data_IF_080606382202
#
_entry.id   IF_080606382202
#
_cell.length_a   1.000
_cell.length_b   1.000
_cell.length_c   1.000
_cell.angle_alpha   90.00
_cell.angle_beta   90.00
_cell.angle_gamma   90.00
#
_symmetry.space_group_name_H-M   'P 1'
#
loop_
_entity.id
_entity.type
_entity.pdbx_description
1 polymer ?
#
# COMPACT_ATOMS: atom_id res chain seq x y z
N UNK A 1 19.48 -8.57 -6.44
CA UNK A 1 18.45 -8.77 -6.49
C UNK A 1 17.29 -6.94 -6.39
N UNK A 2 17.01 -7.31 -8.14
CA UNK A 2 15.91 -5.63 -8.67
C UNK A 2 14.83 -5.21 -7.29
N UNK A 3 14.87 -4.56 -6.58
CA UNK A 3 13.62 -3.87 -5.84
C UNK A 3 13.01 -2.64 -6.37
N UNK A 4 12.19 -2.63 -6.22
CA UNK A 4 11.07 -1.33 -6.14
C UNK A 4 10.41 -1.15 -5.04
N UNK A 5 10.45 -0.21 -4.37
CA UNK A 5 9.58 0.89 -3.59
C UNK A 5 8.44 1.72 -4.54
N UNK A 6 7.20 1.82 -4.51
CA UNK A 6 6.23 2.41 -4.46
C UNK A 6 5.62 3.29 -3.38
N UNK A 7 5.44 4.52 -4.05
CA UNK A 7 5.10 5.52 -2.97
C UNK A 7 5.91 6.28 -1.75
N UNK A 8 7.45 6.41 -2.38
CA UNK A 8 8.34 6.66 -1.49
C UNK A 8 8.42 7.87 -0.72
N UNK A 9 7.49 8.89 -0.96
CA UNK A 9 7.18 10.20 -1.03
C UNK A 9 8.32 11.23 -1.15
N UNK A 10 9.42 11.22 -2.21
CA UNK A 10 10.58 11.80 -2.11
C UNK A 10 11.92 10.98 -1.08
N UNK A 11 11.47 10.13 -0.72
CA UNK A 11 12.57 9.66 0.47
C UNK A 11 13.25 8.30 0.09
N UNK A 12 14.07 8.15 0.24
CA UNK A 12 14.86 6.35 -0.16
C UNK A 12 15.10 5.97 1.20
N UNK A 13 14.13 5.75 1.99
CA UNK A 13 13.56 4.98 3.68
C UNK A 13 14.58 3.56 3.29
N UNK A 14 14.27 2.77 2.68
CA UNK A 14 14.86 1.55 2.22
C UNK A 14 16.17 1.12 1.74
N UNK A 15 17.06 2.05 1.82
CA UNK A 15 18.47 2.66 0.94
C UNK A 15 18.16 2.56 -0.34
N UNK A 16 19.79 2.65 -0.49
CA UNK A 16 20.31 3.05 -2.48
C UNK A 16 20.00 1.93 -3.26
N UNK A 17 19.54 0.48 -3.02
CA UNK A 17 19.83 -0.50 -3.49
C UNK A 17 18.28 -0.81 -4.42
N UNK A 18 17.55 0.28 -3.44
CA UNK A 18 16.12 0.17 -4.01
C UNK A 18 16.09 1.34 -5.49
N UNK A 19 15.32 0.84 -6.39
CA UNK A 19 14.26 1.81 -7.03
C UNK A 19 13.15 2.01 -6.64
N UNK A 20 13.09 3.99 -6.80
CA UNK A 20 11.87 3.76 -6.34
C UNK A 20 10.95 4.73 -7.56
N UNK A 21 9.19 4.72 -7.14
CA UNK A 21 8.48 5.20 -7.83
C UNK A 21 6.98 6.15 -7.06
N UNK A 22 7.09 6.95 -7.59
CA UNK A 22 6.00 7.99 -6.96
C UNK A 22 5.38 8.64 -8.23
N UNK A 23 4.00 8.97 -7.90
CA UNK A 23 3.49 9.43 -8.29
C UNK A 23 3.45 11.22 -8.82
N UNK A 24 4.35 12.27 -7.97
CA UNK A 24 5.01 13.26 -7.71
C UNK A 24 6.45 12.77 -8.04
N UNK A 25 6.60 13.80 -8.95
CA UNK A 25 8.44 14.08 -9.37
C UNK A 25 8.91 14.49 -8.10
N UNK A 26 10.56 13.92 -7.98
CA UNK A 26 11.55 14.42 -6.65
C UNK A 26 12.41 14.06 -6.79
N UNK A 27 14.00 14.07 -6.32
CA UNK A 27 15.35 14.04 -5.99
C UNK A 27 14.93 12.62 -5.94
N UNK A 28 14.55 12.10 -4.81
CA UNK A 28 14.80 10.76 -4.82
C UNK A 28 13.53 9.81 -5.14
N UNK A 29 13.22 10.15 -6.62
CA UNK A 29 11.98 9.42 -7.74
C UNK A 29 12.76 8.80 -8.73
N UNK A 30 12.85 7.93 -8.95
CA UNK A 30 13.68 7.45 -9.91
C UNK A 30 12.78 6.99 -11.06
N UNK A 31 11.46 6.60 -10.89
CA UNK A 31 9.90 6.31 -11.97
C UNK A 31 9.12 7.25 -11.05
N UNK A 32 8.61 8.25 -12.18
CA UNK A 32 7.46 9.36 -11.75
C UNK A 32 6.49 8.48 -12.91
N UNK A 33 5.63 7.95 -12.03
CA UNK A 33 4.23 7.18 -12.84
C UNK A 33 3.22 7.13 -11.84
N UNK A 34 1.85 6.96 -12.55
CA UNK A 34 0.68 6.79 -11.80
C UNK A 34 0.36 5.32 -12.23
N UNK A 35 0.08 4.79 -10.68
CA UNK A 35 -0.17 2.98 -10.64
C UNK A 35 -1.48 2.73 -11.28
N UNK A 36 -2.44 3.52 -11.75
CA UNK A 36 -3.38 3.23 -11.84
C UNK A 36 -3.60 3.17 -13.79
N UNK A 37 -2.29 3.57 -13.88
CA UNK A 37 -2.10 3.82 -15.47
C UNK A 37 -0.94 2.62 -15.94
N UNK A 38 -0.67 1.90 -17.62
CA UNK A 38 0.25 1.42 -17.41
C UNK A 38 1.79 1.72 -17.55
N UNK A 39 2.36 1.00 -16.62
CA UNK A 39 3.72 1.77 -16.15
C UNK A 39 4.80 1.42 -17.06
N UNK A 40 5.81 2.54 -17.15
CA UNK A 40 6.53 2.50 -18.07
C UNK A 40 8.33 1.43 -17.57
N UNK A 41 7.27 0.21 -17.40
CA UNK A 41 8.42 -0.66 -16.80
C UNK A 41 8.27 -2.22 -17.55
N UNK A 42 9.24 -2.89 -17.77
CA UNK A 42 9.14 -3.46 -18.98
C UNK A 42 8.78 -4.47 -17.96
N UNK A 43 8.15 -6.14 -18.28
CA UNK A 43 8.02 -7.08 -18.05
C UNK A 43 9.15 -7.82 -17.43
N UNK A 44 8.80 -8.77 -16.45
CA UNK A 44 9.76 -9.12 -15.41
C UNK A 44 11.37 -8.67 -15.11
N UNK A 45 10.48 -7.30 -14.54
CA UNK A 45 11.98 -6.23 -14.64
C UNK A 45 12.61 -6.25 -13.06
N UNK A 46 11.41 -6.68 -11.86
CA UNK A 46 11.70 -6.75 -10.65
C UNK A 46 11.88 -7.97 -9.65
N UNK A 47 12.33 -8.32 -8.76
CA UNK A 47 12.60 -9.40 -7.82
C UNK A 47 11.46 -9.21 -6.49
N UNK A 48 11.48 -7.70 -6.32
CA UNK A 48 11.01 -7.50 -5.34
C UNK A 48 10.01 -6.44 -5.75
N UNK A 49 8.89 -6.09 -4.98
CA UNK A 49 8.28 -4.91 -5.00
C UNK A 49 7.85 -4.96 -3.46
N UNK A 50 8.25 -3.53 -2.70
CA UNK A 50 7.51 -2.86 -1.68
C UNK A 50 6.52 -1.40 -1.97
N UNK A 51 5.07 -1.83 -1.22
CA UNK A 51 4.31 -0.85 -1.41
C UNK A 51 3.59 -0.62 0.32
N UNK A 52 3.75 0.52 0.69
CA UNK A 52 3.19 0.77 1.81
C UNK A 52 2.48 1.84 2.50
N UNK A 53 1.17 1.48 2.10
CA UNK A 53 -0.07 3.11 2.64
C UNK A 53 -0.42 3.78 1.18
N UNK A 54 -0.52 2.68 0.05
CA UNK A 54 -0.49 2.99 -1.49
C UNK A 54 -1.90 2.96 -1.92
N UNK A 55 -2.06 1.37 -1.86
CA UNK A 55 -3.19 0.78 -2.76
C UNK A 55 -4.17 1.27 -2.11
N UNK A 56 -4.59 1.95 -1.09
CA UNK A 56 -5.96 2.95 -0.96
C UNK A 56 -6.23 3.83 -1.33
N UNK A 57 -4.96 4.44 -1.97
CA UNK A 57 -5.55 5.74 -2.69
C UNK A 57 -5.43 5.19 -4.24
N UNK A 58 -5.77 4.36 -4.42
CA UNK A 58 -5.99 3.07 -5.80
C UNK A 58 -7.49 3.40 -5.71
N UNK A 59 -8.22 3.59 -6.81
CA UNK A 59 -9.87 3.55 -6.95
C UNK A 59 -10.28 1.88 -7.17
N UNK A 60 -11.21 1.78 -5.77
CA UNK A 60 -11.52 0.63 -5.98
C UNK A 60 -11.81 -0.46 -6.70
N UNK A 61 -12.24 0.01 -7.92
CA UNK A 61 -12.54 -0.59 -8.54
C UNK A 61 -11.68 -1.49 -9.66
N UNK A 62 -10.26 -0.41 -9.72
CA UNK A 62 -8.82 -0.57 -10.24
C UNK A 62 -8.32 -1.06 -9.54
N UNK A 63 -8.43 -1.78 -8.37
CA UNK A 63 -7.37 -2.55 -7.70
C UNK A 63 -6.73 -3.99 -8.12
N UNK A 64 -7.55 -4.11 -8.96
CA UNK A 64 -7.12 -5.82 -9.53
C UNK A 64 -6.44 -5.20 -10.84
N UNK A 65 -6.73 -4.30 -11.29
CA UNK A 65 -6.10 -4.17 -12.41
C UNK A 65 -4.46 -3.52 -12.17
N UNK A 66 -4.42 -2.78 -11.08
CA UNK A 66 -3.04 -2.42 -10.92
C UNK A 66 -2.39 -3.35 -10.16
N UNK A 67 -2.48 -4.54 -9.35
CA UNK A 67 -2.14 -5.56 -9.33
C UNK A 67 -1.72 -6.54 -10.26
N UNK A 68 -2.24 -6.38 -11.39
CA UNK A 68 -2.07 -7.09 -12.40
C UNK A 68 -0.84 -6.51 -12.90
N UNK A 69 -0.77 -5.37 -13.12
CA UNK A 69 0.08 -4.38 -13.37
C UNK A 69 1.14 -4.47 -12.63
N UNK A 70 1.10 -4.39 -11.82
CA UNK A 70 2.66 -5.44 -10.46
C UNK A 70 3.01 -6.74 -11.17
N UNK A 71 2.14 -7.53 -10.90
CA UNK A 71 2.08 -8.74 -11.13
C UNK A 71 3.01 -8.83 -12.81
N UNK A 72 3.15 -8.16 -13.79
CA UNK A 72 3.63 -7.88 -15.16
C UNK A 72 5.25 -7.59 -14.80
N UNK A 73 5.13 -6.93 -14.19
CA UNK A 73 6.96 -6.12 -14.05
C UNK A 73 7.54 -7.04 -12.95
N UNK A 74 6.95 -8.05 -12.31
CA UNK A 74 7.60 -9.02 -11.23
C UNK A 74 8.13 -9.90 -12.07
N UNK A 75 9.36 -10.37 -11.89
CA UNK A 75 9.70 -11.91 -12.31
C UNK A 75 9.42 -13.09 -11.93
N UNK A 76 8.92 -13.95 -12.57
CA UNK A 76 8.57 -15.65 -11.80
C UNK A 76 9.83 -15.53 -10.78
N UNK A 77 9.09 -16.07 -9.78
CA UNK A 77 9.40 -16.26 -8.42
C UNK A 77 10.01 -15.02 -7.39
N UNK A 78 9.57 -13.84 -8.20
CA UNK A 78 9.01 -12.77 -7.54
C UNK A 78 8.28 -12.00 -6.43
N UNK A 79 8.47 -11.54 -5.40
CA UNK A 79 7.67 -11.37 -4.69
C UNK A 79 6.72 -9.59 -4.38
N UNK A 80 5.86 -9.93 -3.99
CA UNK A 80 5.32 -8.23 -3.79
C UNK A 80 4.85 -8.25 -2.13
N UNK A 81 5.13 -7.06 -1.56
CA UNK A 81 5.02 -6.73 -0.03
C UNK A 81 3.87 -5.34 -0.11
N UNK A 82 2.88 -5.64 0.60
CA UNK A 82 1.66 -4.60 0.64
C UNK A 82 1.40 -4.33 1.50
N UNK A 83 1.43 -3.41 2.32
CA UNK A 83 0.87 -2.51 3.71
C UNK A 83 -0.30 -1.82 3.35
N UNK A 84 -1.67 -1.71 3.90
CA UNK A 84 -2.45 -0.73 3.85
C UNK A 84 -3.34 -0.54 5.47
N UNK A 85 -4.10 0.34 5.53
CA UNK A 85 -5.10 0.37 6.21
C UNK A 85 -5.86 -1.00 6.67
N UNK A 86 -6.30 -1.46 8.29
CA UNK A 86 -6.88 -2.66 8.38
C UNK A 86 -8.03 -2.15 8.66
N UNK A 87 -9.18 -1.88 7.88
CA UNK A 87 -10.16 -1.85 8.04
C UNK A 87 -11.24 -2.33 8.61
N UNK A 88 -10.44 -3.67 9.45
CA UNK A 88 -11.39 -4.45 10.28
C UNK A 88 -10.89 -4.00 11.84
N UNK A 89 -9.34 -3.72 12.13
CA UNK A 89 -9.25 -2.94 13.05
C UNK A 89 -9.70 -1.60 13.29
N UNK A 90 -10.09 -1.16 12.51
CA UNK A 90 -10.42 0.73 12.42
C UNK A 90 -11.88 0.34 12.99
N UNK A 91 -12.71 -0.48 12.38
CA UNK A 91 -14.33 -0.69 12.88
C UNK A 91 -14.05 -1.44 14.36
N UNK A 92 -13.08 -2.07 14.56
CA UNK A 92 -13.69 -2.67 15.86
C UNK A 92 -13.03 -1.45 17.17
N UNK A 93 -12.00 -0.58 16.59
CA UNK A 93 -11.55 0.41 17.31
C UNK A 93 -12.38 1.43 17.59
N UNK A 94 -13.17 2.08 16.84
CA UNK A 94 -14.62 3.04 16.54
C UNK A 94 -15.70 2.33 17.27
N UNK A 95 -15.88 1.45 17.55
CA UNK A 95 -16.81 0.40 17.75
C UNK A 95 -16.84 0.59 19.31
N UNK A 96 -15.59 0.03 19.98
CA UNK A 96 -14.74 0.19 21.35
C UNK A 96 -14.98 1.69 21.59
N UNK A 97 -14.93 3.01 20.98
CA UNK A 97 -14.55 4.10 21.50
C UNK A 97 -13.03 4.42 22.02
N UNK A 98 -12.60 3.65 20.96
CA UNK A 98 -11.01 3.62 21.31
C UNK A 98 -9.92 4.45 19.97
N UNK A 99 -9.19 4.87 20.76
CA UNK A 99 -8.29 6.12 19.44
C UNK A 99 -6.79 5.07 19.97
N UNK A 100 -6.26 4.12 18.87
CA UNK A 100 -5.22 3.08 19.29
C UNK A 100 -4.05 4.17 18.84
N UNK A 101 -3.78 4.99 18.15
CA UNK A 101 -2.78 5.77 18.28
C UNK A 101 -3.24 7.58 18.07
N UNK A 102 -1.56 7.89 18.47
CA UNK A 102 -1.75 9.74 18.29
C UNK A 102 -2.78 10.33 18.03
N UNK A 103 -3.69 11.46 18.55
CA UNK A 103 -4.25 12.37 17.74
C UNK A 103 -3.97 12.33 16.48
N UNK A 104 -5.00 13.45 15.62
CA UNK A 104 -4.79 14.25 14.27
C UNK A 104 -4.99 15.83 14.22
N UNK A 105 -4.45 16.40 13.42
CA UNK A 105 -4.24 17.89 13.60
C UNK A 105 -6.09 18.07 13.42
N UNK A 106 -6.57 17.56 13.02
CA UNK A 106 -8.14 18.02 13.23
C UNK A 106 -8.70 17.00 13.90
N UNK A 107 -8.21 16.37 15.10
CA UNK A 107 -9.31 15.71 15.74
C UNK A 107 -8.78 16.18 17.08
N UNK A 108 -8.16 17.25 17.27
CA UNK A 108 -7.97 17.79 19.16
C UNK A 108 -9.36 17.26 20.23
N UNK A 109 -9.96 17.02 19.97
CA UNK A 109 -10.88 16.50 20.83
C UNK A 109 -10.52 15.02 21.33
N UNK A 110 -9.99 14.78 20.44
CA UNK A 110 -9.87 13.18 20.41
C UNK A 110 -11.41 12.38 20.19
N UNK A 111 -11.88 12.58 19.23
CA UNK A 111 -13.43 12.13 19.42
C UNK A 111 -13.17 10.83 18.29
N UNK A 112 -14.03 9.47 18.81
CA UNK A 112 -13.60 8.79 17.98
C UNK A 112 -14.28 8.21 16.36
N UNK A 113 -15.34 9.13 16.57
CA UNK A 113 -16.30 9.41 14.92
C UNK A 113 -14.78 9.80 13.92
N UNK A 114 -14.45 10.97 14.30
CA UNK A 114 -13.57 12.12 13.87
C UNK A 114 -12.26 11.11 13.68
N UNK A 115 -12.04 10.44 14.71
CA UNK A 115 -10.70 9.42 14.16
C UNK A 115 -10.68 8.57 13.07
N UNK A 116 -12.10 7.89 13.28
CA UNK A 116 -12.68 6.46 12.00
C UNK A 116 -12.79 7.16 10.69
N UNK A 117 -13.48 7.96 10.56
CA UNK A 117 -13.63 9.43 9.46
C UNK A 117 -12.13 9.82 9.06
N UNK A 118 -11.26 9.71 9.33
CA UNK A 118 -9.82 10.24 8.93
C UNK A 118 -9.06 8.76 8.66
N UNK A 119 -9.42 7.65 9.57
CA UNK A 119 -9.02 6.77 9.12
C UNK A 119 -9.47 6.39 7.57
N UNK A 120 -10.55 6.19 7.39
CA UNK A 120 -11.55 5.87 6.31
C UNK A 120 -11.02 6.95 4.88
N UNK A 121 -10.80 8.10 5.16
CA UNK A 121 -10.69 8.87 4.19
C UNK A 121 -9.66 10.05 3.74
N UNK A 122 -8.72 9.70 5.03
CA UNK A 122 -7.49 10.38 5.54
C UNK A 122 -7.42 11.55 5.90
N UNK A 123 -6.45 12.06 6.79
CA UNK A 123 -6.07 13.75 6.93
C UNK A 123 -5.23 14.77 6.15
N UNK A 124 -4.96 13.96 4.70
CA UNK A 124 -4.31 14.37 3.80
C UNK A 124 -4.77 15.57 2.92
N UNK A 125 -4.24 16.81 2.63
CA UNK A 125 -4.87 18.01 2.05
C UNK A 125 -4.64 17.86 0.87
N UNK A 126 -4.47 16.59 -0.31
CA UNK A 126 -4.29 16.72 -1.79
C UNK A 126 -4.85 15.92 -2.28
N UNK A 127 -5.23 15.92 -3.44
CA UNK A 127 -6.42 15.05 -4.10
C UNK A 127 -5.53 13.56 -4.50
N UNK A 128 -4.21 13.49 -4.11
CA UNK A 128 -3.69 12.06 -4.13
C UNK A 128 -3.46 11.67 -2.90
N UNK A 129 -4.16 12.34 -1.46
CA UNK A 129 -3.98 11.59 -0.42
C UNK A 129 -5.49 11.14 -0.08
N UNK A 130 -6.24 11.10 -0.75
CA UNK A 130 -7.55 10.66 -0.25
C UNK A 130 -7.78 9.07 -0.50
N UNK A 131 -8.51 8.49 0.31
CA UNK A 131 -8.61 6.83 0.35
C UNK A 131 -9.44 6.76 -0.49
N UNK A 132 -9.08 6.09 -1.44
CA UNK A 132 -10.53 5.62 -2.48
C UNK A 132 -10.66 3.80 -1.59
N UNK A 133 -10.02 2.96 -2.05
CA UNK A 133 -9.95 2.08 -1.55
C UNK A 133 -10.35 1.41 0.20
N UNK A 134 -10.94 0.29 0.48
CA UNK A 134 -10.48 -0.08 2.23
C UNK A 134 -10.24 -1.44 2.41
N UNK A 135 -9.41 -2.06 2.68
CA UNK A 135 -9.47 -3.30 3.11
C UNK A 135 -9.20 -4.33 4.02
N UNK A 136 -10.12 -5.52 4.28
CA UNK A 136 -9.69 -6.30 4.91
C UNK A 136 -8.94 -7.69 4.67
N UNK A 137 -8.69 -8.16 5.75
CA UNK A 137 -7.52 -9.14 5.39
C UNK A 137 -8.04 -10.05 3.91
N UNK A 138 -9.16 -10.33 4.25
CA UNK A 138 -9.81 -11.02 3.37
C UNK A 138 -10.13 -10.65 2.28
N UNK A 139 -10.45 -9.04 2.07
CA UNK A 139 -10.63 -8.35 0.74
C UNK A 139 -9.24 -8.67 -0.22
N UNK A 140 -8.20 -8.00 0.68
CA UNK A 140 -6.64 -8.07 0.20
C UNK A 140 -6.18 -8.94 0.05
N UNK A 141 -6.53 -10.53 0.60
CA UNK A 141 -5.79 -12.12 -0.23
C UNK A 141 -6.50 -11.89 -1.52
N UNK A 142 -8.38 -11.72 -1.43
CA UNK A 142 -8.83 -12.18 -3.14
C UNK A 142 -8.27 -10.98 -4.18
N UNK A 143 -7.79 -9.98 -3.70
CA UNK A 143 -7.09 -9.08 -4.58
C UNK A 143 -6.12 -9.46 -5.25
N UNK A 144 -5.47 -10.42 -4.53
CA UNK A 144 -4.02 -10.59 -5.12
C UNK A 144 -4.03 -12.04 -5.39
N UNK A 145 -4.82 -12.75 -5.19
CA UNK A 145 -4.88 -14.14 -5.82
C UNK A 145 -5.77 -13.73 -7.16
N UNK A 146 -6.72 -12.54 -7.42
CA UNK A 146 -7.19 -12.56 -8.27
C UNK A 146 -6.60 -11.78 -9.23
N UNK A 147 -5.28 -11.53 -9.22
CA UNK A 147 -4.51 -10.57 -10.03
C UNK A 147 -3.22 -11.89 -9.89
N UNK A 148 -3.17 -12.93 -10.04
CA UNK A 148 -2.03 -13.96 -9.92
C UNK A 148 -1.24 -14.56 -9.13
N UNK A 149 -1.27 -14.21 -8.01
CA UNK A 149 -0.32 -13.79 -7.00
C UNK A 149 -0.73 -15.46 -6.30
N UNK A 150 0.31 -16.28 -5.94
CA UNK A 150 0.39 -17.03 -4.95
C UNK A 150 1.16 -17.32 -3.62
N UNK A 151 0.76 -18.44 -3.07
CA UNK A 151 1.63 -18.34 -1.64
C UNK A 151 1.00 -16.52 -0.98
N UNK A 152 0.02 -16.32 -0.98
CA UNK A 152 -0.71 -15.06 -0.27
C UNK A 152 -0.61 -15.47 1.36
N UNK A 153 -0.04 -14.68 2.09
CA UNK A 153 -0.19 -14.71 2.82
C UNK A 153 0.40 -13.10 4.39
N UNK A 154 0.05 -13.17 5.27
CA UNK A 154 0.28 -12.16 6.53
C UNK A 154 1.77 -11.98 6.38
N UNK A 155 2.15 -10.66 6.07
CA UNK A 155 3.03 -10.47 6.70
C UNK A 155 3.21 -9.07 8.25
N UNK A 156 4.05 -9.03 9.08
CA UNK A 156 3.58 -8.18 10.61
C UNK A 156 4.47 -7.34 10.41
N UNK A 157 6.11 -7.23 9.51
CA UNK A 157 7.00 -6.22 9.76
C UNK A 157 6.81 -5.43 8.53
N UNK A 158 6.70 -4.16 8.53
CA UNK A 158 7.00 -3.37 7.46
C UNK A 158 8.22 -3.30 7.05
N UNK A 159 8.99 -2.84 6.01
CA UNK A 159 10.52 -2.79 5.63
C UNK A 159 10.82 -1.36 6.29
N UNK A 160 9.64 -0.18 5.88
CA UNK A 160 10.04 1.43 6.06
C UNK A 160 9.48 1.61 7.56
N UNK A 161 8.39 2.87 7.09
CA UNK A 161 8.01 3.73 8.47
C UNK A 161 6.34 2.33 8.55
N UNK A 162 6.56 2.60 9.87
CA UNK A 162 5.10 1.26 10.70
C UNK A 162 4.24 2.47 11.11
N UNK A 163 3.07 2.56 10.64
CA UNK A 163 2.09 2.99 10.86
C UNK A 163 0.99 2.66 11.99
N UNK A 164 1.84 1.27 12.71
CA UNK A 164 1.42 1.48 13.95
C UNK A 164 0.41 0.11 14.26
N UNK A 165 -1.06 0.27 15.14
CA UNK A 165 -1.85 -0.66 15.13
C UNK A 165 -2.83 -1.15 13.96
N UNK A 166 -3.03 0.16 12.98
CA UNK A 166 -4.23 -0.37 11.66
C UNK A 166 -3.29 -0.68 10.75
N UNK A 167 -1.76 -1.08 10.56
CA UNK A 167 -1.78 -1.94 9.39
C UNK A 167 -1.54 -3.92 9.25
N UNK A 168 -2.28 -3.67 8.14
CA UNK A 168 -2.49 -4.88 7.31
C UNK A 168 -1.23 -5.65 6.58
N UNK A 169 -0.31 -5.75 6.49
CA UNK A 169 0.27 -6.44 5.68
C UNK A 169 0.36 -7.56 5.18
N UNK A 170 0.51 -7.89 3.64
CA UNK A 170 0.64 -8.87 2.81
C UNK A 170 1.53 -9.24 2.07
N UNK A 171 1.86 -10.74 2.19
CA UNK A 171 2.84 -10.87 0.44
C UNK A 171 2.25 -12.26 -0.51
N UNK A 172 2.49 -11.68 -1.75
CA UNK A 172 2.68 -12.90 -2.52
C UNK A 172 3.20 -13.54 -3.05
N UNK A 173 3.89 -13.92 -4.32
CA UNK A 173 4.86 -14.49 -4.85
C UNK A 173 4.20 -14.26 -6.13
N UNK A 174 4.62 -14.39 -7.69
CA UNK A 174 5.06 -14.48 -8.72
C UNK A 174 4.74 -16.19 -9.25
N UNK A 175 4.05 -16.85 -9.51
CA UNK A 175 4.70 -18.57 -10.17
C UNK A 175 6.06 -18.43 -10.83
N UNK A 176 6.55 -19.28 -10.70
CA UNK A 176 7.86 -19.75 -11.53
C UNK A 176 7.73 -19.90 -12.84
N UNK A 177 6.42 -20.25 -13.24
CA UNK A 177 6.42 -21.13 -14.71
C UNK A 177 6.46 -20.04 -16.09
#
# INVERSE_FOLDING_TARGET
MRKLEIGCNNQRILGEDWKTMDILPGENVDIVADIEQPLPVKDNSYDLIYMSHILEHVAWYKTIDVLKELFRILRPGGTIEIFVPDIDKIISAYQKGIIPDEWYKYNEEKNPFLWFVGRLFTYGTHDTDFHRAAFSKKHLQDCLEKAGFTDVMITKIPRGISHGYINLGMKGSKPCV
#
